data_IF_958937895856
#
_entry.id   IF_958937895856
#
_cell.length_a   1.000
_cell.length_b   1.000
_cell.length_c   1.000
_cell.angle_alpha   90.00
_cell.angle_beta   90.00
_cell.angle_gamma   90.00
#
_symmetry.space_group_name_H-M   'P 1'
#
loop_
_entity.id
_entity.type
_entity.pdbx_description
1 polymer ?
#
# COMPACT_ATOMS: atom_id res chain seq x y z
N UNK A 1 1.85 3.31 4.63
CA UNK A 1 0.35 3.91 5.35
C UNK A 1 -0.43 2.59 5.74
N UNK A 2 -0.70 2.59 6.74
CA UNK A 2 -1.65 1.86 7.42
C UNK A 2 -2.92 2.36 7.57
N UNK A 3 -4.35 2.62 7.54
CA UNK A 3 -5.52 3.21 8.18
C UNK A 3 -5.32 3.03 9.87
N UNK A 4 -5.19 1.47 10.25
CA UNK A 4 -4.90 0.95 11.64
C UNK A 4 -3.70 2.10 12.48
N UNK A 5 -3.10 2.74 11.74
CA UNK A 5 -2.06 3.44 12.16
C UNK A 5 -2.43 4.51 12.43
N UNK A 6 -4.20 4.65 12.90
CA UNK A 6 -4.75 5.81 12.81
C UNK A 6 -5.21 5.71 14.51
N UNK A 7 -5.33 4.27 14.77
CA UNK A 7 -6.22 3.87 16.16
C UNK A 7 -4.54 3.81 17.11
N UNK A 8 -3.27 2.93 16.47
CA UNK A 8 -2.07 2.42 16.98
C UNK A 8 -0.87 4.29 17.53
N UNK A 9 -1.35 5.31 16.57
CA UNK A 9 -0.95 6.58 16.65
C UNK A 9 -1.58 7.08 17.87
N UNK A 10 -3.18 6.75 18.13
CA UNK A 10 -4.08 7.82 18.99
C UNK A 10 -4.72 8.69 18.57
N UNK A 11 -5.09 8.79 16.98
CA UNK A 11 -5.59 9.92 16.48
C UNK A 11 -7.14 9.38 16.10
N UNK A 12 -7.18 8.30 16.43
CA UNK A 12 -8.57 7.63 17.00
C UNK A 12 -8.50 6.57 17.87
N UNK A 13 -9.84 6.65 18.76
CA UNK A 13 -10.00 5.10 19.72
C UNK A 13 -9.80 3.84 19.19
N UNK A 14 -9.21 2.94 19.96
CA UNK A 14 -9.01 1.69 19.32
C UNK A 14 -10.31 1.04 19.22
N UNK A 15 -11.21 1.27 19.61
CA UNK A 15 -13.10 0.48 19.44
C UNK A 15 -13.51 1.26 18.22
N UNK A 16 -12.86 2.11 17.64
CA UNK A 16 -13.60 2.69 16.18
C UNK A 16 -13.12 1.73 15.14
N UNK A 17 -11.37 1.11 15.18
CA UNK A 17 -10.88 0.41 14.26
C UNK A 17 -11.41 -0.66 14.17
N UNK A 18 -12.18 -1.37 15.49
CA UNK A 18 -13.03 -2.68 15.30
C UNK A 18 -14.38 -2.87 14.65
N UNK A 19 -15.22 -1.26 14.41
CA UNK A 19 -15.97 -0.91 13.57
C UNK A 19 -15.91 -1.92 12.66
N UNK A 20 -17.03 -2.72 11.91
CA UNK A 20 -17.32 -3.67 10.83
C UNK A 20 -17.20 -2.38 9.46
N UNK A 21 -17.71 -1.66 9.71
CA UNK A 21 -17.33 -0.25 8.59
C UNK A 21 -16.29 0.37 8.62
N UNK A 22 -15.06 0.15 8.85
CA UNK A 22 -14.54 0.98 9.56
C UNK A 22 -13.67 1.63 8.68
N UNK A 23 -13.18 0.41 7.22
CA UNK A 23 -12.84 1.18 5.92
C UNK A 23 -13.71 1.64 5.06
N UNK A 24 -15.09 1.71 5.43
CA UNK A 24 -15.59 2.63 4.52
C UNK A 24 -15.87 3.78 4.43
N UNK A 25 -15.57 4.14 5.75
CA UNK A 25 -14.85 5.68 6.08
C UNK A 25 -14.42 6.85 5.15
N UNK A 26 -15.05 7.28 4.20
CA UNK A 26 -13.95 8.64 3.59
C UNK A 26 -13.43 9.70 4.59
N UNK A 27 -13.70 9.71 5.72
CA UNK A 27 -13.13 10.90 6.54
C UNK A 27 -11.90 10.51 7.68
N UNK A 28 -11.41 9.31 6.93
CA UNK A 28 -10.04 8.85 7.31
C UNK A 28 -9.03 8.98 6.55
N UNK A 29 -9.39 9.10 5.22
CA UNK A 29 -8.37 9.55 4.45
C UNK A 29 -7.74 10.48 4.74
N UNK A 30 -8.53 11.55 4.86
CA UNK A 30 -7.71 13.20 5.49
C UNK A 30 -7.00 13.08 6.80
N UNK A 31 -7.76 12.04 7.56
CA UNK A 31 -6.39 11.87 9.03
C UNK A 31 -5.73 10.93 8.19
N UNK A 32 -5.53 10.43 7.55
CA UNK A 32 -4.35 9.59 7.64
C UNK A 32 -3.44 10.27 6.50
N UNK A 33 -3.35 10.73 5.70
CA UNK A 33 -2.61 11.33 5.46
C UNK A 33 -1.90 12.86 6.09
N UNK A 34 -2.74 13.19 7.18
CA UNK A 34 -2.09 14.28 8.00
C UNK A 34 -0.98 13.26 8.89
N UNK A 35 -1.06 12.11 8.86
CA UNK A 35 -0.39 11.38 9.72
C UNK A 35 1.24 11.42 9.22
N UNK A 36 1.87 11.98 8.10
CA UNK A 36 2.67 11.61 7.21
C UNK A 36 2.96 12.47 6.92
N UNK A 37 4.77 13.43 6.76
CA UNK A 37 5.16 14.43 5.59
C UNK A 37 5.53 13.82 4.67
N UNK A 38 4.39 14.54 4.18
CA UNK A 38 4.12 13.76 2.26
C UNK A 38 5.17 15.31 1.55
N UNK A 39 6.54 14.96 0.98
CA UNK A 39 6.86 15.63 0.22
C UNK A 39 6.15 16.32 -1.73
N UNK A 40 5.88 17.07 -1.93
CA UNK A 40 5.22 17.11 -3.23
C UNK A 40 5.75 16.18 -4.25
N UNK A 41 7.03 16.10 -4.21
CA UNK A 41 7.64 15.02 -5.28
C UNK A 41 6.85 13.47 -4.93
N UNK A 42 6.37 13.19 -3.99
CA UNK A 42 6.01 11.51 -3.70
C UNK A 42 4.97 11.48 -4.41
N UNK A 43 4.93 9.89 -4.61
CA UNK A 43 3.59 9.03 -5.42
C UNK A 43 2.84 8.26 -4.01
N UNK A 44 1.58 7.96 -4.87
CA UNK A 44 1.00 7.36 -3.74
C UNK A 44 1.19 6.11 -4.71
N UNK A 45 1.46 4.76 -4.23
CA UNK A 45 1.58 3.59 -4.70
C UNK A 45 0.08 2.99 -3.55
N UNK A 46 -1.12 2.46 -4.55
CA UNK A 46 -2.17 1.69 -3.81
C UNK A 46 -2.15 0.78 -4.38
N UNK A 47 -1.99 -0.54 -3.40
CA UNK A 47 -2.44 -2.32 -3.53
C UNK A 47 -3.52 -2.45 -3.15
N UNK A 48 -4.06 -2.60 -4.07
CA UNK A 48 -5.83 -3.24 -3.77
C UNK A 48 -6.01 -4.37 -4.81
N UNK A 49 -6.16 -5.40 -4.36
CA UNK A 49 -5.89 -7.14 -4.83
C UNK A 49 -7.52 -7.75 -4.83
N UNK A 50 -8.28 -7.50 -3.42
CA UNK A 50 -9.75 -8.23 -3.60
C UNK A 50 -10.41 -6.97 -3.61
N UNK A 51 -10.59 -5.81 -2.31
CA UNK A 51 -11.59 -4.71 -2.28
C UNK A 51 -11.02 -3.60 -2.46
N UNK A 52 -12.08 -2.33 -3.16
CA UNK A 52 -11.54 -1.20 -2.72
C UNK A 52 -12.29 -0.13 -2.00
N UNK A 53 -12.42 -0.28 -0.76
CA UNK A 53 -13.21 0.43 0.05
C UNK A 53 -13.02 2.04 0.04
N UNK A 54 -14.16 2.61 0.85
CA UNK A 54 -14.08 4.16 0.54
C UNK A 54 -12.94 4.86 1.18
N UNK A 55 -12.34 4.59 2.20
CA UNK A 55 -11.28 4.76 2.46
C UNK A 55 -10.07 5.11 1.44
N UNK A 56 -9.91 4.06 0.73
CA UNK A 56 -8.68 3.87 -0.34
C UNK A 56 -8.96 4.58 -1.52
N UNK A 57 -10.45 5.15 -1.73
CA UNK A 57 -10.34 5.40 -3.44
C UNK A 57 -10.40 7.20 -2.51
N UNK A 58 -11.16 8.01 -1.26
CA UNK A 58 -10.78 8.80 -0.85
C UNK A 58 -9.17 9.36 -0.59
N UNK A 59 -8.87 8.50 -0.47
CA UNK A 59 -7.20 8.54 -0.28
C UNK A 59 -6.57 8.65 -1.54
N UNK A 60 -7.17 8.00 -2.39
CA UNK A 60 -6.71 8.21 -3.77
C UNK A 60 -6.83 9.49 -4.38
N UNK A 61 -8.47 9.94 -3.72
CA UNK A 61 -8.76 11.38 -4.62
C UNK A 61 -8.08 12.66 -4.23
N UNK A 62 -7.57 12.04 -2.80
CA UNK A 62 -6.84 13.19 -2.09
C UNK A 62 -5.73 13.43 -2.31
N UNK A 63 -4.82 12.37 -3.35
CA UNK A 63 -3.76 12.53 -3.65
C UNK A 63 -3.61 12.65 -4.87
N UNK A 64 -4.59 12.56 -6.17
CA UNK A 64 -5.13 13.84 -6.71
C UNK A 64 -5.29 15.16 -7.01
N UNK A 65 -6.14 15.55 -5.97
CA UNK A 65 -6.26 16.94 -5.11
C UNK A 65 -4.81 17.68 -5.34
N UNK A 66 -3.68 16.85 -4.57
CA UNK A 66 -2.51 17.68 -3.90
C UNK A 66 -1.75 17.17 -5.09
N UNK A 67 -1.78 17.07 -5.99
CA UNK A 67 -0.92 17.00 -7.69
C UNK A 67 0.00 15.71 -7.41
N UNK A 68 -0.17 14.54 -6.48
CA UNK A 68 0.74 13.83 -6.07
C UNK A 68 0.42 12.28 -7.39
N UNK A 69 1.47 11.63 -7.84
CA UNK A 69 1.39 10.67 -8.81
C UNK A 69 0.10 9.50 -8.29
N UNK A 70 -0.50 8.95 -8.98
CA UNK A 70 -1.28 8.14 -8.07
C UNK A 70 -0.90 6.44 -8.80
N UNK A 71 0.10 5.51 -8.59
CA UNK A 71 0.08 3.98 -8.97
C UNK A 71 -0.68 3.19 -8.45
N UNK A 72 -1.65 2.40 -9.21
CA UNK A 72 -2.14 1.46 -8.46
C UNK A 72 -2.06 -0.13 -8.80
N UNK A 73 -1.83 -0.46 -8.11
CA UNK A 73 -1.25 -2.40 -8.34
C UNK A 73 -2.51 -3.04 -7.89
N UNK A 74 -3.14 -3.62 -8.83
CA UNK A 74 -4.29 -4.65 -8.50
C UNK A 74 -4.32 -5.66 -8.82
N UNK A 75 -5.34 -6.37 -8.83
CA UNK A 75 -6.42 -7.50 -9.82
C UNK A 75 -7.42 -7.04 -10.55
N UNK A 76 -6.60 -6.26 -11.68
CA UNK A 76 -7.96 -5.63 -11.79
C UNK A 76 -9.54 -6.20 -12.27
N UNK A 77 -9.36 -7.36 -12.72
CA UNK A 77 -10.32 -8.43 -12.99
C UNK A 77 -11.23 -8.94 -11.35
N UNK A 78 -10.73 -8.86 -10.74
CA UNK A 78 -11.18 -9.39 -9.06
C UNK A 78 -11.99 -8.27 -8.56
N UNK A 79 -11.02 -6.77 -8.57
CA UNK A 79 -11.83 -5.92 -7.80
C UNK A 79 -12.87 -5.12 -8.54
N UNK A 80 -12.98 -5.82 -9.52
CA UNK A 80 -14.62 -5.47 -10.13
C UNK A 80 -15.82 -6.02 -10.21
N UNK A 81 -15.46 -6.85 -9.59
CA UNK A 81 -16.76 -8.26 -9.30
C UNK A 81 -17.17 -8.02 -7.73
N UNK A 82 -16.64 -7.31 -6.72
CA UNK A 82 -16.62 -7.34 -5.64
C UNK A 82 -18.46 -6.17 -5.47
N UNK A 83 -18.72 -6.05 -4.60
CA UNK A 83 -19.55 -4.93 -4.20
C UNK A 83 -19.02 -3.24 -4.04
N UNK A 84 -17.66 -3.23 -3.95
CA UNK A 84 -16.79 -2.07 -4.27
C UNK A 84 -16.39 -1.57 -5.75
N UNK A 85 -17.49 -2.49 -6.80
CA UNK A 85 -16.80 -2.30 -8.06
C UNK A 85 -16.83 -0.80 -8.63
N UNK A 86 -18.25 -0.23 -7.99
CA UNK A 86 -18.03 1.35 -8.48
C UNK A 86 -16.67 2.35 -8.04
N UNK A 87 -16.17 1.95 -6.58
CA UNK A 87 -15.00 2.15 -6.24
C UNK A 87 -13.75 2.03 -6.86
N UNK A 88 -13.48 0.64 -7.83
CA UNK A 88 -12.51 -0.23 -8.20
C UNK A 88 -12.43 0.34 -9.69
N UNK A 89 -13.88 0.90 -10.21
CA UNK A 89 -13.32 1.71 -11.96
C UNK A 89 -13.12 3.30 -11.52
N UNK A 90 -13.64 3.76 -10.17
CA UNK A 90 -12.88 4.51 -10.21
C UNK A 90 -11.47 4.94 -9.75
N UNK A 91 -11.16 4.05 -8.90
CA UNK A 91 -9.76 3.96 -8.54
C UNK A 91 -8.91 3.99 -9.74
N UNK A 92 -9.28 2.84 -10.90
CA UNK A 92 -8.25 2.67 -11.66
C UNK A 92 -8.63 3.80 -12.72
N UNK A 93 -9.58 4.69 -12.87
CA UNK A 93 -9.56 5.88 -13.92
C UNK A 93 -8.75 7.05 -13.03
N UNK A 94 -8.60 7.10 -12.13
CA UNK A 94 -7.77 7.99 -10.90
C UNK A 94 -6.63 8.09 -11.17
N UNK A 95 -5.77 6.57 -11.40
CA UNK A 95 -4.17 6.08 -11.98
C UNK A 95 -3.27 6.95 -12.78
N UNK A 96 -2.19 7.45 -12.41
CA UNK A 96 -1.50 7.86 -13.84
C UNK A 96 -0.64 6.86 -14.21
N UNK A 97 -0.54 5.21 -13.19
CA UNK A 97 0.11 4.18 -13.66
C UNK A 97 -0.56 2.59 -13.10
N UNK A 98 -1.39 1.79 -13.87
CA UNK A 98 -1.54 0.73 -13.53
C UNK A 98 -0.53 -0.56 -13.61
N UNK A 99 -0.69 -1.38 -12.32
CA UNK A 99 0.07 -2.96 -12.86
C UNK A 99 -1.15 -3.89 -12.83
N UNK A 100 -1.24 -4.69 -13.25
CA UNK A 100 -2.42 -5.64 -12.89
C UNK A 100 -1.66 -6.80 -12.46
N UNK A 101 -2.14 -7.60 -11.25
CA UNK A 101 -1.47 -8.70 -10.96
C UNK A 101 -2.19 -9.96 -11.55
N UNK A 102 -3.34 -9.59 -12.09
CA UNK A 102 -4.15 -11.46 -12.61
C UNK A 102 -4.52 -11.89 -11.73
N UNK A 103 -4.49 -11.90 -10.94
CA UNK A 103 -4.90 -13.16 -9.43
C UNK A 103 -6.22 -13.11 -9.58
N UNK A 104 -6.81 -14.55 -9.96
CA UNK A 104 -8.40 -14.74 -10.16
C UNK A 104 -9.40 -14.38 -9.01
N UNK A 105 -10.97 -14.56 -9.08
CA UNK A 105 -11.58 -14.45 -8.24
C UNK A 105 -12.48 -15.62 -8.02
N UNK A 106 -12.22 -16.57 -7.65
CA UNK A 106 -12.09 -16.49 -6.29
C UNK A 106 -10.20 -16.67 -6.34
N UNK A 107 -9.50 -16.24 -4.98
CA UNK A 107 -8.26 -16.16 -4.91
C UNK A 107 -7.97 -17.98 -4.63
N UNK A 108 -7.86 -18.84 -5.78
CA UNK A 108 -7.97 -20.30 -5.67
C UNK A 108 -7.57 -21.01 -6.86
N UNK A 109 -6.30 -21.19 -6.98
CA UNK A 109 -5.60 -21.35 -8.04
C UNK A 109 -5.51 -22.89 -8.42
N UNK A 110 -5.62 -23.77 -7.29
CA UNK A 110 -5.33 -25.13 -7.23
C UNK A 110 -6.47 -25.68 -7.33
N UNK A 111 -6.71 -27.03 -7.87
CA UNK A 111 -8.20 -28.17 -7.42
C UNK A 111 -7.13 -29.56 -6.29
N UNK A 112 -7.81 -29.92 -5.39
CA UNK A 112 -7.04 -30.71 -4.86
C UNK A 112 -8.19 -31.67 -4.66
N UNK A 113 -8.68 -32.78 -5.27
CA UNK A 113 -9.65 -33.81 -5.42
C UNK A 113 -10.93 -33.08 -5.08
N UNK A 114 -11.38 -31.79 -5.79
CA UNK A 114 -12.62 -31.28 -6.29
C UNK A 114 -12.44 -30.06 -4.49
N UNK A 115 -11.61 -30.15 -4.21
CA UNK A 115 -11.44 -29.11 -3.18
C UNK A 115 -10.45 -27.61 -3.59
N UNK A 116 -11.21 -26.50 -3.70
CA UNK A 116 -10.35 -25.47 -4.44
C UNK A 116 -8.97 -24.86 -3.40
N UNK A 117 -8.49 -24.52 -3.53
CA UNK A 117 -7.10 -24.66 -2.65
C UNK A 117 -6.17 -23.26 -3.30
N UNK A 118 -4.53 -22.97 -2.36
CA UNK A 118 -4.00 -22.11 -2.85
C UNK A 118 -4.12 -20.58 -3.53
N UNK A 119 -4.02 -20.02 -1.97
CA UNK A 119 -4.38 -18.40 -2.04
C UNK A 119 -3.17 -18.02 -2.59
N UNK A 120 -2.93 -17.17 -3.48
CA UNK A 120 -1.79 -16.54 -3.73
C UNK A 120 -1.49 -15.22 -3.61
N UNK A 121 -2.66 -14.35 -3.90
CA UNK A 121 -2.68 -13.00 -3.61
C UNK A 121 -1.43 -12.22 -2.53
N UNK A 122 -1.57 -12.56 -1.70
CA UNK A 122 -0.73 -12.25 -0.77
C UNK A 122 1.10 -12.41 -1.13
N UNK A 123 1.50 -13.89 -1.90
CA UNK A 123 2.18 -14.11 -2.29
C UNK A 123 3.08 -13.45 -3.39
N UNK A 124 1.94 -13.30 -4.35
CA UNK A 124 2.21 -11.81 -5.58
C UNK A 124 2.16 -10.93 -5.00
N UNK A 125 1.83 -10.29 -4.27
CA UNK A 125 1.92 -9.09 -4.09
C UNK A 125 2.77 -8.46 -2.87
N UNK A 126 3.78 -9.66 -2.31
CA UNK A 126 5.15 -9.12 -1.30
C UNK A 126 6.03 -9.74 -2.43
N UNK A 127 5.74 -10.82 -3.43
CA UNK A 127 6.94 -10.89 -4.48
C UNK A 127 7.37 -9.50 -5.32
N UNK A 128 6.24 -8.48 -5.57
CA UNK A 128 6.08 -7.55 -6.35
C UNK A 128 6.56 -6.35 -5.38
N UNK A 129 6.07 -6.31 -4.47
CA UNK A 129 6.46 -5.25 -3.28
C UNK A 129 8.33 -5.32 -3.78
N UNK A 130 8.84 -6.65 -3.08
CA UNK A 130 10.24 -7.02 -3.01
C UNK A 130 10.67 -6.45 -4.63
N UNK A 131 10.33 -6.58 -5.65
CA UNK A 131 11.45 -6.50 -6.69
C UNK A 131 10.45 -5.24 -7.19
N UNK A 132 9.70 -4.50 -7.26
CA UNK A 132 9.39 -2.66 -6.98
C UNK A 132 10.41 -2.18 -6.25
N UNK A 133 10.92 -2.86 -4.91
CA UNK A 133 11.99 -1.90 -4.09
C UNK A 133 13.49 -2.25 -4.92
N UNK A 134 13.62 -3.71 -5.07
CA UNK A 134 15.10 -3.34 -5.97
C UNK A 134 15.12 -3.00 -6.90
N UNK A 135 14.23 -2.88 -7.84
CA UNK A 135 14.10 -1.57 -9.20
C UNK A 135 14.39 -0.23 -8.56
N UNK A 136 13.73 0.11 -7.68
CA UNK A 136 14.09 1.45 -7.26
C UNK A 136 15.47 1.89 -6.23
N UNK A 137 16.08 0.38 -5.82
CA UNK A 137 17.41 0.71 -5.75
C UNK A 137 18.14 0.79 -6.55
N UNK A 138 18.18 -0.19 -7.42
CA UNK A 138 18.88 -0.20 -8.74
C UNK A 138 18.79 1.52 -9.50
N UNK A 139 17.73 1.86 -9.87
CA UNK A 139 17.54 2.91 -10.49
C UNK A 139 18.42 4.13 -9.31
N UNK A 140 18.17 4.33 -7.87
CA UNK A 140 19.06 5.50 -7.27
C UNK A 140 20.46 4.88 -6.96
N UNK A 141 20.86 3.47 -7.18
CA UNK A 141 22.23 3.52 -7.77
C UNK A 141 23.13 4.17 -9.06
N UNK A 142 22.35 3.67 -9.96
CA UNK A 142 22.46 4.23 -11.83
C UNK A 142 23.03 5.90 -11.68
N UNK A 143 21.60 6.68 -10.55
CA UNK A 143 21.59 7.84 -10.73
C UNK A 143 23.21 8.46 -9.78
N UNK A 144 23.34 7.44 -8.98
CA UNK A 144 24.71 8.20 -8.11
C UNK A 144 24.45 8.26 -6.56
N UNK A 145 23.24 7.64 -5.95
CA UNK A 145 22.42 8.08 -5.26
C UNK A 145 23.17 6.80 -4.57
N UNK A 146 23.08 6.95 -2.82
CA UNK A 146 23.11 6.03 -1.64
C UNK A 146 21.89 5.02 -1.64
N UNK A 147 22.17 3.96 -1.38
CA UNK A 147 20.63 3.34 -1.32
C UNK A 147 20.72 2.70 0.32
N UNK A 148 19.76 3.64 0.44
CA UNK A 148 19.17 3.51 2.14
C UNK A 148 18.84 1.57 2.54
N UNK A 149 19.51 0.66 2.65
CA UNK A 149 18.98 -0.16 3.04
C UNK A 149 19.13 -0.78 4.36
N UNK A 150 17.94 -1.00 5.21
CA UNK A 150 17.81 -1.60 6.28
C UNK A 150 18.54 -2.81 7.05
N UNK A 151 19.53 -3.03 7.62
CA UNK A 151 20.09 -4.45 7.70
C UNK A 151 18.96 -5.29 8.62
N UNK A 152 18.47 -6.34 8.68
CA UNK A 152 17.70 -7.07 9.42
C UNK A 152 18.56 -7.13 11.31
N UNK A 153 17.84 -7.06 12.07
CA UNK A 153 18.43 -7.11 13.21
C UNK A 153 19.01 -8.01 14.17
N UNK A 154 19.47 -8.92 13.17
CA UNK A 154 20.49 -10.13 13.75
C UNK A 154 21.77 -9.72 13.03
N UNK A 155 22.00 -8.93 11.60
CA UNK A 155 23.55 -8.41 11.89
C UNK A 155 24.34 -7.40 12.86
N UNK A 156 25.41 -7.96 13.14
CA UNK A 156 26.19 -6.51 14.37
C UNK A 156 26.65 -5.27 13.42
N UNK A 157 25.67 -4.45 14.29
CA UNK A 157 25.62 -3.26 14.05
C UNK A 157 24.23 -2.62 13.71
N UNK A 158 23.37 -3.53 13.45
CA UNK A 158 22.30 -2.61 12.65
C UNK A 158 21.36 -1.83 12.78
N UNK A 159 21.33 -1.66 14.52
CA UNK A 159 20.61 -0.33 15.16
C UNK A 159 21.39 0.62 14.73
N UNK A 160 23.08 0.66 15.16
CA UNK A 160 23.38 2.22 14.69
C UNK A 160 23.26 2.68 13.06
N UNK A 161 23.22 1.23 12.25
CA UNK A 161 23.17 1.72 10.99
C UNK A 161 21.65 1.86 10.23
N UNK A 162 20.89 1.31 10.56
CA UNK A 162 19.42 1.69 10.29
C UNK A 162 18.69 2.87 11.29
N UNK A 163 19.25 3.70 12.15
CA UNK A 163 19.13 4.44 13.05
C UNK A 163 19.56 5.81 11.95
N UNK A 164 21.09 5.71 11.65
CA UNK A 164 21.85 6.91 10.77
C UNK A 164 20.89 6.98 8.93
N UNK A 165 19.94 5.79 8.87
CA UNK A 165 19.25 5.98 7.54
C UNK A 165 18.11 6.76 8.12
N UNK A 166 17.48 6.21 8.72
CA UNK A 166 16.28 6.70 9.53
C UNK A 166 15.48 7.82 9.86
N UNK A 167 16.82 8.17 10.97
CA UNK A 167 16.97 9.78 11.20
C UNK A 167 16.56 10.55 10.20
N UNK A 168 16.94 10.45 9.13
CA UNK A 168 17.21 11.03 7.57
C UNK A 168 15.60 11.03 7.02
N UNK A 169 14.45 10.24 7.66
CA UNK A 169 12.89 10.33 7.16
C UNK A 169 12.56 10.34 8.04
N UNK A 170 12.13 10.94 9.41
CA UNK A 170 10.95 11.01 10.75
C UNK A 170 10.46 12.18 9.87
N UNK A 171 9.11 11.31 10.45
CA UNK A 171 7.96 11.80 9.98
C UNK A 171 7.41 11.17 8.89
N UNK A 172 8.40 10.45 7.78
CA UNK A 172 8.24 10.35 6.72
C UNK A 172 7.95 8.69 6.70
N UNK A 173 8.10 8.10 7.71
CA UNK A 173 7.90 6.32 7.46
C UNK A 173 7.08 5.81 8.98
N UNK A 174 7.17 4.82 8.85
CA UNK A 174 6.23 4.11 10.48
C UNK A 174 7.89 3.43 11.07
N UNK A 175 8.12 4.16 11.82
CA UNK A 175 8.66 3.29 12.93
C UNK A 175 8.39 3.05 14.18
#
# INVERSE_FOLDING_TARGET
MSIKDLAFRGHIPAEEALDPNFYDREDLAQKLWDMYETDPRDALVIYAVENVYNVTLALAKLAKEKNHKVIVVSSEATIVQTEYAKNAKELLALADKRLDLKIPYPDLVMDVKGTQVCQIANLIGNMFAQSLTMEIYTALIECGHEAGVLWSANIVGADEHNDSICSKFDGRYNS
#
